data_IF_647091524832
#
_entry.id   IF_647091524832
#
_cell.length_a   1.000
_cell.length_b   1.000
_cell.length_c   1.000
_cell.angle_alpha   90.00
_cell.angle_beta   90.00
_cell.angle_gamma   90.00
#
_symmetry.space_group_name_H-M   'P 1'
#
loop_
_entity.id
_entity.type
_entity.pdbx_description
1 polymer ?
#
# COMPACT_ATOMS: atom_id res chain seq x y z
N UNK A 1 21.61 5.04 10.91
CA UNK A 1 21.10 6.52 10.81
C UNK A 1 21.42 7.39 12.32
N UNK A 2 21.51 8.62 12.01
CA UNK A 2 21.45 9.54 12.84
C UNK A 2 20.40 10.45 13.04
N UNK A 3 19.54 9.68 13.90
CA UNK A 3 18.49 10.84 14.39
C UNK A 3 18.21 12.11 14.79
N UNK A 4 19.46 12.85 15.60
CA UNK A 4 19.73 13.75 15.68
C UNK A 4 20.14 14.75 14.61
N UNK A 5 20.56 14.09 13.78
CA UNK A 5 20.80 14.75 12.30
C UNK A 5 19.64 15.58 11.66
N UNK A 6 18.79 14.31 11.50
CA UNK A 6 17.89 14.04 10.89
C UNK A 6 16.58 15.51 11.78
N UNK A 7 16.43 15.43 12.62
CA UNK A 7 15.65 15.80 13.70
C UNK A 7 16.18 17.53 13.25
N UNK A 8 17.49 17.89 13.68
CA UNK A 8 17.41 19.43 13.49
C UNK A 8 17.42 19.69 11.85
N UNK A 9 17.30 18.87 10.67
CA UNK A 9 17.24 18.83 9.65
C UNK A 9 15.81 19.45 9.23
N UNK A 10 15.02 18.38 10.17
CA UNK A 10 13.39 18.64 9.98
C UNK A 10 12.88 19.98 10.63
N UNK A 11 13.63 20.26 11.79
CA UNK A 11 13.29 21.33 12.72
C UNK A 11 13.47 22.66 11.94
N UNK A 12 14.52 22.63 11.28
CA UNK A 12 15.41 23.73 10.24
C UNK A 12 14.42 23.91 9.29
N UNK A 13 13.80 22.68 8.59
CA UNK A 13 13.01 23.39 7.46
C UNK A 13 10.99 23.41 7.72
N UNK A 14 11.26 23.26 9.31
CA UNK A 14 9.57 23.78 9.63
C UNK A 14 8.91 22.41 9.34
N UNK A 15 9.40 20.93 9.29
CA UNK A 15 8.49 20.12 9.01
C UNK A 15 7.41 19.43 10.06
N UNK A 16 6.30 19.20 9.50
CA UNK A 16 5.34 19.09 10.83
C UNK A 16 5.41 17.59 11.27
N UNK A 17 5.04 16.56 10.23
CA UNK A 17 5.35 14.83 11.00
C UNK A 17 7.16 14.30 9.86
N UNK A 18 7.74 13.43 10.80
CA UNK A 18 8.66 12.63 9.84
C UNK A 18 7.63 11.25 10.12
N UNK A 19 8.24 10.09 8.78
CA UNK A 19 7.80 9.47 8.93
C UNK A 19 8.82 8.22 8.58
N UNK A 20 9.00 7.27 9.72
CA UNK A 20 10.78 6.56 9.83
C UNK A 20 10.15 4.64 9.62
N UNK A 21 10.88 4.49 8.79
CA UNK A 21 10.63 2.75 8.60
C UNK A 21 11.73 2.27 8.84
N UNK A 22 11.55 0.86 9.87
CA UNK A 22 12.66 0.41 10.63
C UNK A 22 12.40 -1.25 9.85
N UNK A 23 13.05 -1.58 9.38
CA UNK A 23 13.23 -2.89 8.85
C UNK A 23 13.55 -3.97 10.01
N UNK A 24 12.99 -5.17 9.94
CA UNK A 24 13.13 -6.26 11.27
C UNK A 24 14.78 -6.48 11.25
N UNK A 25 15.15 -6.48 10.38
CA UNK A 25 16.85 -6.56 10.38
C UNK A 25 17.83 -5.93 10.96
N UNK A 26 16.96 -4.65 11.52
CA UNK A 26 17.39 -3.30 11.97
C UNK A 26 16.72 -3.04 13.21
N UNK A 27 15.78 -4.20 13.51
CA UNK A 27 15.17 -4.17 15.21
C UNK A 27 15.92 -3.42 16.47
N UNK A 28 16.74 -3.41 16.21
CA UNK A 28 17.51 -3.11 17.59
C UNK A 28 17.56 -1.21 17.64
N UNK A 29 17.23 -0.77 16.26
CA UNK A 29 16.42 0.63 16.15
C UNK A 29 15.41 1.31 16.53
N UNK A 30 14.96 0.85 16.90
CA UNK A 30 13.24 0.97 17.57
C UNK A 30 13.58 1.69 18.69
N UNK A 31 13.96 1.08 19.65
CA UNK A 31 13.89 1.58 21.10
C UNK A 31 14.84 2.60 20.92
N UNK A 32 15.80 3.14 20.19
CA UNK A 32 16.34 4.50 19.99
C UNK A 32 15.01 5.57 19.57
N UNK A 33 14.77 5.07 18.32
CA UNK A 33 13.63 6.07 18.04
C UNK A 33 12.60 6.37 18.72
N UNK A 34 11.80 5.53 19.47
CA UNK A 34 10.77 5.42 20.49
C UNK A 34 11.25 6.90 21.52
N UNK A 35 12.45 6.07 22.23
CA UNK A 35 13.02 7.04 22.78
C UNK A 35 13.72 8.67 22.63
N UNK A 36 13.53 8.58 21.20
CA UNK A 36 13.45 10.14 20.22
C UNK A 36 12.33 10.80 20.22
N UNK A 37 11.41 10.45 20.50
CA UNK A 37 9.60 10.69 20.34
C UNK A 37 8.96 10.17 18.86
N UNK A 38 9.48 9.27 18.56
CA UNK A 38 8.97 8.69 17.60
C UNK A 38 7.70 7.47 17.95
N UNK A 39 6.44 7.65 17.79
CA UNK A 39 5.20 6.92 17.72
C UNK A 39 5.16 5.65 17.17
N UNK A 40 5.25 4.38 17.32
CA UNK A 40 4.63 2.89 16.72
C UNK A 40 3.56 2.82 16.63
N UNK A 41 3.52 2.93 15.12
CA UNK A 41 1.90 3.35 14.40
C UNK A 41 1.39 1.70 13.67
N UNK A 42 2.88 1.33 12.88
CA UNK A 42 1.61 0.25 12.44
C UNK A 42 3.30 -1.12 12.17
N UNK A 43 3.04 -2.35 12.26
CA UNK A 43 3.97 -3.71 11.99
C UNK A 43 3.46 -3.54 10.32
N UNK A 44 4.37 -3.40 9.48
CA UNK A 44 3.83 -4.55 8.23
C UNK A 44 4.63 -5.81 7.74
N UNK A 45 3.73 -6.80 7.02
CA UNK A 45 4.69 -7.44 6.14
C UNK A 45 4.77 -7.36 5.15
N UNK A 46 5.48 -7.86 4.43
CA UNK A 46 5.96 -7.69 2.47
C UNK A 46 6.26 -9.10 2.60
N UNK A 47 5.35 -9.58 1.48
CA UNK A 47 5.35 -11.04 1.09
C UNK A 47 6.05 -10.49 -0.20
N UNK A 48 6.41 -11.51 -1.13
CA UNK A 48 7.41 -12.25 -1.83
C UNK A 48 6.40 -13.11 -3.36
N UNK A 49 6.06 -12.87 -4.25
CA UNK A 49 5.71 -13.35 -4.62
C UNK A 49 5.89 -13.72 -6.77
N UNK A 50 5.50 -14.52 -7.14
CA UNK A 50 6.52 -14.79 -8.74
C UNK A 50 5.40 -13.74 -9.60
N UNK A 51 5.67 -13.32 -10.41
CA UNK A 51 5.37 -12.35 -11.41
C UNK A 51 4.58 -13.65 -12.24
N UNK A 52 3.22 -13.02 -12.56
CA UNK A 52 2.01 -14.31 -13.70
C UNK A 52 2.80 -14.18 -14.54
N UNK A 53 1.95 -15.19 -16.05
CA UNK A 53 2.07 -15.71 -17.33
C UNK A 53 0.85 -15.56 -17.91
N UNK A 54 -0.14 -15.23 -17.15
CA UNK A 54 -1.25 -14.96 -17.66
C UNK A 54 -1.88 -13.51 -18.65
N UNK A 55 -2.73 -13.72 -19.40
CA UNK A 55 -3.48 -12.34 -19.56
C UNK A 55 -3.74 -11.22 -18.66
N UNK A 56 -3.46 -10.42 -18.24
CA UNK A 56 -4.05 -9.24 -16.98
C UNK A 56 -5.27 -8.72 -17.30
N UNK A 57 -5.46 -8.49 -18.51
CA UNK A 57 -6.72 -7.95 -18.81
C UNK A 57 -8.19 -9.13 -18.78
N UNK A 58 -7.98 -10.14 -18.25
CA UNK A 58 -8.71 -11.29 -17.96
C UNK A 58 -9.66 -10.85 -17.10
N UNK A 59 -11.23 -11.23 -17.32
CA UNK A 59 -12.42 -10.62 -16.97
C UNK A 59 -12.88 -9.57 -17.12
N UNK A 60 -12.93 -8.63 -16.15
CA UNK A 60 -13.35 -7.56 -15.31
C UNK A 60 -12.68 -6.50 -15.29
N UNK A 61 -10.88 -6.72 -16.00
CA UNK A 61 -9.90 -5.94 -15.58
C UNK A 61 -9.19 -5.35 -16.64
N UNK A 62 -9.57 -3.76 -16.34
CA UNK A 62 -9.19 -2.92 -16.98
C UNK A 62 -7.67 -1.90 -16.75
N UNK A 63 -7.38 -1.01 -17.56
CA UNK A 63 -6.44 -0.25 -16.99
C UNK A 63 -7.01 0.86 -16.59
N UNK A 64 -6.46 1.70 -15.13
CA UNK A 64 -7.39 2.54 -14.60
C UNK A 64 -7.34 3.89 -15.86
N UNK A 65 -7.88 5.03 -15.83
CA UNK A 65 -7.94 6.15 -16.54
C UNK A 65 -8.40 7.47 -15.12
N UNK A 66 -8.13 8.78 -16.07
CA UNK A 66 -8.14 9.81 -15.03
C UNK A 66 -9.76 10.57 -15.19
N UNK A 67 -10.57 9.44 -15.62
CA UNK A 67 -11.82 9.84 -15.71
C UNK A 67 -12.60 9.17 -14.31
N UNK A 68 -11.26 7.53 -13.74
CA UNK A 68 -12.03 7.10 -12.94
C UNK A 68 -11.51 7.40 -10.90
N UNK A 69 -10.72 8.74 -11.13
CA UNK A 69 -10.50 9.19 -10.17
C UNK A 69 -11.05 9.84 -8.85
N UNK A 70 -12.57 9.89 -9.42
CA UNK A 70 -13.55 9.98 -7.89
C UNK A 70 -14.01 9.25 -7.58
N UNK A 71 -14.35 7.85 -8.17
CA UNK A 71 -14.82 7.09 -7.64
C UNK A 71 -13.51 6.22 -6.97
N UNK A 72 -12.46 6.19 -7.73
CA UNK A 72 -11.43 4.93 -6.53
C UNK A 72 -11.04 6.14 -5.45
N UNK A 73 -10.91 7.52 -5.77
CA UNK A 73 -10.65 8.20 -4.47
C UNK A 73 -11.69 7.64 -3.40
N UNK A 74 -13.16 7.63 -3.44
CA UNK A 74 -13.72 7.20 -2.75
C UNK A 74 -13.69 5.57 -2.76
N UNK A 75 -13.12 4.98 -2.85
CA UNK A 75 -13.02 3.26 -3.22
C UNK A 75 -12.10 3.32 -1.81
N UNK A 76 -10.96 4.16 -2.16
CA UNK A 76 -9.18 4.39 -1.38
C UNK A 76 -9.98 5.07 0.26
N UNK A 77 -10.81 5.96 0.24
CA UNK A 77 -10.94 6.42 1.42
C UNK A 77 -11.54 5.81 2.53
N UNK A 78 -12.56 4.71 1.78
CA UNK A 78 -13.21 3.49 2.73
C UNK A 78 -12.39 2.10 2.94
N UNK A 79 -11.52 2.07 1.85
CA UNK A 79 -11.18 0.68 2.00
C UNK A 79 -10.08 0.24 3.12
N UNK A 80 -9.48 1.61 3.68
CA UNK A 80 -8.07 1.47 4.30
C UNK A 80 -8.30 1.83 5.82
N UNK A 81 -9.33 2.06 5.83
CA UNK A 81 -9.75 2.73 7.58
C UNK A 81 -9.36 1.82 8.64
N UNK A 82 -10.05 0.14 8.35
CA UNK A 82 -9.34 -0.43 9.41
C UNK A 82 -8.39 -0.69 9.64
N UNK A 83 -7.10 -0.34 8.41
CA UNK A 83 -5.97 -0.81 8.19
C UNK A 83 -4.85 0.15 8.04
N UNK A 84 -5.10 1.18 7.60
CA UNK A 84 -3.92 1.58 7.61
C UNK A 84 -3.79 2.71 8.74
N UNK A 85 -1.89 3.17 8.65
CA UNK A 85 -1.42 3.75 10.09
C UNK A 85 -1.98 5.37 10.01
N UNK A 86 -2.12 6.20 8.68
CA UNK A 86 -2.99 6.73 9.21
C UNK A 86 -4.20 7.38 9.76
N UNK A 87 -4.77 6.19 10.03
CA UNK A 87 -6.30 6.18 10.72
C UNK A 87 -5.70 5.68 12.28
N UNK A 88 -4.31 4.78 12.42
CA UNK A 88 -4.09 4.69 13.67
C UNK A 88 -3.61 6.12 14.04
N UNK A 89 -2.63 7.24 13.83
CA UNK A 89 -2.72 8.11 14.13
C UNK A 89 -3.23 8.98 14.49
N UNK A 90 -3.62 9.33 15.81
CA UNK A 90 -4.84 10.65 16.44
C UNK A 90 -4.84 11.90 15.64
N UNK A 91 -3.66 12.19 15.17
CA UNK A 91 -3.16 13.47 14.36
C UNK A 91 -3.67 13.46 12.78
N UNK A 92 -3.16 12.33 12.12
CA UNK A 92 -3.89 12.47 10.68
C UNK A 92 -5.18 11.82 10.47
N UNK A 93 -5.39 10.80 11.54
CA UNK A 93 -7.00 10.01 11.01
C UNK A 93 -8.20 11.65 10.62
N UNK A 94 -8.40 12.39 10.72
CA UNK A 94 -9.30 13.49 10.55
C UNK A 94 -8.56 13.72 8.82
N UNK A 95 -7.53 13.33 8.37
CA UNK A 95 -7.40 13.44 6.94
C UNK A 95 -6.98 12.50 6.38
N UNK A 96 -6.65 11.17 7.03
CA UNK A 96 -6.75 10.37 5.85
C UNK A 96 -7.39 9.75 5.30
N UNK A 97 -8.93 9.95 5.11
CA UNK A 97 -9.54 10.13 4.12
C UNK A 97 -9.18 10.50 2.71
N UNK A 98 -8.95 12.02 2.94
CA UNK A 98 -8.36 13.04 2.04
C UNK A 98 -6.51 12.63 1.06
N UNK A 99 -6.19 11.70 2.32
CA UNK A 99 -4.36 11.06 1.79
C UNK A 99 -4.83 10.21 1.08
N UNK A 100 -5.57 9.33 1.12
CA UNK A 100 -5.72 7.97 0.39
C UNK A 100 -6.45 8.52 -0.50
N UNK A 101 -7.50 9.13 -0.66
CA UNK A 101 -7.67 9.89 -2.31
C UNK A 101 -6.70 10.34 -2.87
N UNK A 102 -6.21 11.51 -2.70
CA UNK A 102 -5.10 12.12 -3.40
C UNK A 102 -4.14 11.23 -3.57
N UNK A 103 -3.18 10.31 -2.80
CA UNK A 103 -2.57 9.23 -3.20
C UNK A 103 -2.97 8.35 -4.60
N UNK A 104 -4.54 7.52 -4.23
CA UNK A 104 -5.05 7.27 -5.41
C UNK A 104 -4.81 8.01 -6.96
N UNK A 105 -5.18 9.72 -6.77
CA UNK A 105 -5.09 10.47 -7.40
C UNK A 105 -4.30 10.66 -8.08
N UNK A 106 -3.19 10.82 -7.39
CA UNK A 106 -1.71 11.05 -7.94
C UNK A 106 -1.23 9.93 -8.57
N UNK A 107 -1.64 8.50 -8.23
CA UNK A 107 -1.19 7.18 -8.99
C UNK A 107 -2.20 7.23 -10.19
N UNK A 108 -3.38 7.62 -10.37
CA UNK A 108 -3.79 7.89 -12.25
C UNK A 108 -2.97 8.96 -12.87
N UNK A 109 -2.19 9.71 -12.22
CA UNK A 109 -1.89 10.87 -12.93
C UNK A 109 -0.05 10.52 -12.91
N UNK A 110 0.53 9.30 -12.77
CA UNK A 110 1.59 8.79 -13.15
C UNK A 110 2.50 8.71 -12.33
N UNK A 111 1.96 8.97 -10.53
CA UNK A 111 2.53 8.46 -8.86
C UNK A 111 2.43 6.85 -9.26
N UNK A 112 2.04 6.45 -9.56
CA UNK A 112 2.56 4.60 -10.43
C UNK A 112 2.45 4.67 -11.73
N UNK A 113 3.29 3.09 -11.91
CA UNK A 113 3.85 2.94 -12.89
C UNK A 113 2.10 2.29 -14.30
N UNK A 114 1.55 1.99 -13.30
CA UNK A 114 0.37 1.42 -13.49
C UNK A 114 -1.17 1.34 -12.67
N UNK A 115 -1.98 1.40 -13.12
CA UNK A 115 -3.05 1.72 -12.27
C UNK A 115 -4.15 0.41 -12.85
N UNK A 116 -4.66 -0.64 -12.33
CA UNK A 116 -5.88 -1.27 -13.03
C UNK A 116 -6.93 -1.35 -12.09
N UNK A 117 -7.90 -1.37 -12.98
CA UNK A 117 -9.35 -1.40 -12.17
C UNK A 117 -10.16 -3.10 -12.04
N UNK A 118 -10.72 -3.14 -11.35
CA UNK A 118 -12.44 -4.02 -11.64
C UNK A 118 -13.35 -3.69 -11.87
N UNK A 119 -14.09 -3.95 -12.76
CA UNK A 119 -14.99 -3.16 -13.60
C UNK A 119 -16.51 -4.28 -13.53
N UNK A 120 -16.89 -4.09 -12.54
CA UNK A 120 -18.25 -4.77 -12.52
C UNK A 120 -19.47 -3.90 -12.31
N UNK A 121 -19.56 -3.28 -13.96
CA UNK A 121 -20.89 -2.48 -13.79
C UNK A 121 -20.62 -1.53 -13.35
N UNK A 122 -19.54 -0.61 -13.11
CA UNK A 122 -18.56 0.00 -12.71
C UNK A 122 -17.54 -0.11 -11.71
N UNK A 123 -16.54 0.74 -11.23
CA UNK A 123 -15.20 0.01 -10.32
C UNK A 123 -15.74 -0.48 -9.55
N UNK A 124 -15.83 -1.83 -8.89
CA UNK A 124 -15.51 -2.69 -7.64
C UNK A 124 -14.26 -2.94 -6.84
N UNK A 125 -13.07 -2.08 -7.38
CA UNK A 125 -11.93 -2.27 -6.71
C UNK A 125 -10.91 -1.20 -7.82
N UNK A 126 -9.36 -1.25 -7.15
CA UNK A 126 -8.11 -0.87 -7.96
C UNK A 126 -6.67 -1.64 -7.29
N UNK A 127 -6.24 -1.34 -8.01
CA UNK A 127 -4.40 -1.85 -7.77
C UNK A 127 -3.85 -1.00 -8.43
N UNK A 128 -2.75 -0.34 -7.79
CA UNK A 128 -1.71 0.16 -8.25
C UNK A 128 -0.31 -0.41 -8.20
N UNK A 129 0.67 -0.44 -8.98
CA UNK A 129 1.70 -0.98 -9.69
C UNK A 129 2.77 -0.01 -9.34
N UNK A 130 3.84 -0.47 -9.08
CA UNK A 130 5.15 0.38 -9.21
C UNK A 130 6.43 -0.43 -9.57
N UNK A 131 7.44 -0.28 -10.57
CA UNK A 131 8.36 -0.64 -11.30
C UNK A 131 9.52 -0.28 -10.71
N UNK A 132 10.48 -0.82 -9.78
CA UNK A 132 11.89 -0.50 -9.93
C UNK A 132 12.77 -1.66 -9.43
N UNK A 133 13.91 -1.05 -10.61
CA UNK A 133 14.96 -1.88 -11.50
C UNK A 133 14.92 -3.62 -11.14
N UNK A 134 13.54 -3.75 -11.66
CA UNK A 134 13.57 -5.34 -11.96
C UNK A 134 12.41 -5.68 -10.87
N UNK A 135 11.90 -4.93 -9.97
CA UNK A 135 11.22 -5.83 -8.57
C UNK A 135 9.49 -4.92 -9.21
N UNK A 136 8.75 -5.50 -9.11
CA UNK A 136 7.57 -4.81 -9.23
C UNK A 136 7.22 -5.16 -7.75
N UNK A 137 6.17 -3.89 -7.32
CA UNK A 137 6.12 -3.55 -6.25
C UNK A 137 4.13 -3.00 -6.44
N UNK A 138 3.52 -3.62 -5.37
CA UNK A 138 1.78 -3.45 -5.30
C UNK A 138 2.03 -2.48 -4.41
N UNK A 139 1.72 -1.30 -4.82
CA UNK A 139 1.34 0.12 -3.93
C UNK A 139 0.06 -0.10 -3.49
N UNK A 140 -0.85 0.46 -3.85
CA UNK A 140 -2.81 0.43 -2.93
C UNK A 140 -3.39 -0.79 -3.77
N UNK A 141 -4.28 -1.01 -2.83
CA UNK A 141 -5.27 -1.94 -3.32
C UNK A 141 -6.73 -2.11 -2.42
N UNK A 142 -7.27 -1.05 -3.51
CA UNK A 142 -8.58 -0.77 -3.04
C UNK A 142 -9.93 -1.63 -3.30
N UNK A 143 -10.92 -2.09 -2.20
CA UNK A 143 -12.05 -2.63 -2.99
C UNK A 143 -13.22 -1.75 -2.24
N UNK A 144 -14.42 -1.74 -2.90
CA UNK A 144 -15.47 -0.89 -2.77
C UNK A 144 -16.26 -1.69 -1.81
N UNK A 145 -17.45 -1.31 -0.66
CA UNK A 145 -18.46 -2.05 0.24
C UNK A 145 -19.13 -2.49 -0.43
N UNK A 146 -18.84 -4.45 -0.07
CA UNK A 146 -19.51 -5.24 -0.57
C UNK A 146 -19.80 -6.43 0.41
N UNK A 147 -20.47 -7.68 0.39
CA UNK A 147 -20.53 -8.32 1.86
C UNK A 147 -19.00 -9.21 0.83
N UNK A 148 -18.68 -9.61 2.52
CA UNK A 148 -17.50 -10.47 2.46
C UNK A 148 -16.73 -11.34 1.32
N UNK A 149 -17.63 -11.99 0.70
CA UNK A 149 -17.30 -12.99 -0.20
C UNK A 149 -17.27 -12.41 -1.38
N UNK A 150 -17.71 -11.01 -1.86
CA UNK A 150 -17.83 -10.70 -3.26
C UNK A 150 -16.31 -9.86 -3.03
N UNK A 151 -16.26 -9.17 -1.86
CA UNK A 151 -15.15 -8.58 -1.79
C UNK A 151 -13.43 -9.33 -2.11
N UNK A 152 -13.63 -10.49 -1.54
CA UNK A 152 -12.83 -11.44 -1.76
C UNK A 152 -12.67 -11.80 -3.21
N UNK A 153 -13.54 -12.06 -3.87
CA UNK A 153 -13.60 -12.40 -5.34
C UNK A 153 -13.12 -11.29 -6.50
N UNK A 154 -13.28 -9.74 -5.64
CA UNK A 154 -12.45 -8.63 -6.45
C UNK A 154 -10.96 -8.81 -5.97
N UNK A 155 -10.47 -8.88 -4.81
CA UNK A 155 -9.79 -8.85 -4.11
C UNK A 155 -8.62 -9.47 -5.16
N UNK A 156 -8.92 -11.22 -5.11
CA UNK A 156 -8.26 -12.32 -5.85
C UNK A 156 -8.04 -12.22 -7.32
N UNK A 157 -9.11 -11.16 -8.00
CA UNK A 157 -8.92 -10.72 -9.37
C UNK A 157 -7.94 -10.06 -9.50
N UNK A 158 -7.68 -8.74 -8.77
CA UNK A 158 -7.09 -7.84 -8.83
C UNK A 158 -5.57 -8.16 -8.82
N UNK A 159 -5.15 -9.38 -7.62
CA UNK A 159 -4.22 -9.70 -7.20
C UNK A 159 -3.64 -10.75 -8.53
N UNK A 160 -4.31 -11.36 -8.51
CA UNK A 160 -3.61 -12.25 -9.48
C UNK A 160 -3.30 -11.23 -11.13
N UNK A 161 -4.45 -10.49 -11.70
CA UNK A 161 -4.10 -9.56 -12.82
C UNK A 161 -2.74 -8.48 -12.75
N UNK A 162 -2.69 -7.98 -11.40
CA UNK A 162 -1.41 -7.29 -11.07
C UNK A 162 0.22 -8.39 -11.17
N UNK A 163 0.03 -9.39 -10.75
CA UNK A 163 0.47 -10.75 -11.14
C UNK A 163 1.49 -10.45 -12.58
N UNK A 164 0.18 -10.64 -12.79
CA UNK A 164 0.38 -11.22 -14.93
C UNK A 164 0.97 -10.16 -15.25
N UNK A 165 0.15 -9.03 -15.27
CA UNK A 165 0.73 -7.21 -15.71
C UNK A 165 2.29 -7.12 -15.54
N UNK A 166 2.75 -7.29 -14.09
CA UNK A 166 4.44 -7.59 -13.87
C UNK A 166 5.10 -8.56 -14.29
N UNK A 167 4.32 -9.72 -15.18
CA UNK A 167 5.22 -11.05 -15.83
C UNK A 167 5.27 -10.38 -17.29
N UNK A 168 4.45 -9.72 -17.81
CA UNK A 168 4.25 -9.08 -19.01
C UNK A 168 5.48 -7.77 -18.94
N UNK A 169 5.30 -7.21 -18.30
CA UNK A 169 6.58 -6.18 -17.77
C UNK A 169 7.43 -6.54 -17.99
N UNK A 170 8.23 -8.00 -17.74
CA UNK A 170 9.33 -8.61 -17.44
C UNK A 170 10.01 -8.26 -15.98
N UNK A 171 9.07 -8.13 -14.95
CA UNK A 171 10.23 -8.37 -13.90
C UNK A 171 10.57 -9.68 -13.14
N UNK A 172 11.20 -9.78 -12.22
CA UNK A 172 12.12 -11.00 -11.59
C UNK A 172 11.25 -11.55 -10.58
N UNK A 173 11.04 -10.23 -9.94
CA UNK A 173 10.07 -10.93 -8.43
C UNK A 173 8.98 -9.83 -8.18
N UNK A 174 7.58 -9.75 -7.58
CA UNK A 174 7.25 -8.80 -6.98
C UNK A 174 7.04 -8.78 -5.55
N UNK A 175 7.05 -8.01 -4.78
CA UNK A 175 6.72 -7.58 -3.42
C UNK A 175 5.40 -7.17 -3.11
N UNK A 176 4.47 -7.12 -1.75
CA UNK A 176 3.59 -6.94 -1.79
C UNK A 176 3.70 -6.81 -0.10
N UNK A 177 2.95 -5.55 0.03
CA UNK A 177 3.22 -4.95 1.70
C UNK A 177 1.70 -4.79 2.11
N UNK A 178 1.43 -5.44 3.49
CA UNK A 178 0.43 -5.42 3.98
C UNK A 178 0.36 -5.13 6.07
N UNK A 179 -0.21 -4.75 6.62
CA UNK A 179 -0.14 -4.44 7.82
C UNK A 179 -0.78 -5.76 8.14
N UNK A 180 0.55 -6.44 9.46
CA UNK A 180 0.26 -7.34 10.26
C UNK A 180 -0.92 -8.42 11.12
N UNK A 181 -1.55 -6.92 10.99
CA UNK A 181 -2.69 -7.37 11.49
C UNK A 181 -4.14 -7.49 10.36
N UNK A 182 -3.97 -7.15 9.15
CA UNK A 182 -4.42 -7.13 8.47
C UNK A 182 -4.77 -8.64 7.57
N UNK A 183 -5.27 -9.55 8.73
CA UNK A 183 -5.53 -11.08 8.50
C UNK A 183 -6.08 -11.60 7.12
N UNK A 184 -7.32 -10.96 6.78
CA UNK A 184 -7.89 -11.26 5.55
C UNK A 184 -7.22 -11.10 4.25
N UNK A 185 -6.65 -10.32 4.14
CA UNK A 185 -5.24 -9.77 3.19
C UNK A 185 -4.27 -10.98 3.00
N UNK A 186 -3.81 -10.89 4.80
CA UNK A 186 -2.44 -11.86 4.87
C UNK A 186 -2.77 -13.15 4.47
N UNK A 187 -4.61 -13.77 4.27
CA UNK A 187 -4.91 -15.06 4.03
C UNK A 187 -4.88 -15.14 2.53
N UNK A 188 -5.34 -14.19 1.85
CA UNK A 188 -5.21 -14.44 0.62
C UNK A 188 -4.16 -14.33 -0.17
N UNK A 189 -3.52 -13.57 0.15
CA UNK A 189 -1.73 -13.43 -0.19
C UNK A 189 -1.22 -14.73 -0.16
N UNK A 190 -1.17 -15.37 0.97
CA UNK A 190 -0.96 -17.21 1.61
C UNK A 190 -1.52 -18.15 0.27
N UNK A 191 -2.33 -17.94 0.96
CA UNK A 191 -3.21 -18.78 -0.11
C UNK A 191 -3.22 -18.64 -1.74
N UNK A 192 -2.13 -17.33 -2.46
CA UNK A 192 -2.19 -17.51 -3.79
C UNK A 192 -0.69 -17.66 -3.84
N UNK A 193 -0.07 -18.43 -2.81
CA UNK A 193 1.60 -18.75 -2.77
C UNK A 193 2.39 -17.71 -2.70
N UNK A 194 2.10 -16.25 -1.83
CA UNK A 194 3.06 -15.96 -1.44
C UNK A 194 3.86 -15.87 -0.26
N UNK A 195 5.23 -16.00 0.12
CA UNK A 195 5.83 -16.35 0.97
C UNK A 195 6.17 -15.25 1.64
N UNK A 196 6.74 -15.10 2.74
CA UNK A 196 6.99 -13.84 3.51
C UNK A 196 8.55 -13.48 3.11
N UNK A 197 8.79 -12.12 2.98
CA UNK A 197 10.13 -12.02 2.88
C UNK A 197 10.55 -11.10 3.72
N UNK A 198 10.41 -9.94 4.34
CA UNK A 198 10.55 -8.93 5.51
C UNK A 198 9.46 -8.58 6.31
N UNK A 199 9.64 -8.16 7.31
CA UNK A 199 8.63 -7.33 8.26
C UNK A 199 9.41 -5.61 8.50
N UNK A 200 8.57 -4.84 8.83
CA UNK A 200 8.86 -3.74 8.90
C UNK A 200 7.99 -2.78 10.26
N UNK A 201 8.44 -1.99 11.08
CA UNK A 201 7.63 -1.00 11.73
C UNK A 201 7.82 0.63 11.16
N UNK A 202 6.92 0.46 10.93
CA UNK A 202 6.80 2.73 10.72
C UNK A 202 6.26 3.01 11.98
N UNK A 203 6.60 4.12 12.04
CA UNK A 203 6.95 5.20 13.36
C UNK A 203 6.62 6.55 12.72
N UNK A 204 5.75 7.17 13.20
CA UNK A 204 5.73 8.90 13.34
C UNK A 204 6.40 9.40 14.15
N UNK A 205 7.01 10.83 13.79
CA UNK A 205 7.46 11.42 14.73
C UNK A 205 7.11 13.23 14.35
N UNK A 206 6.11 14.00 15.58
CA UNK A 206 5.68 14.85 14.90
C UNK A 206 6.31 16.43 15.91
N UNK A 207 6.67 17.58 15.18
CA UNK A 207 7.17 18.27 15.38
C UNK A 207 6.57 19.80 15.56
N UNK A 208 5.34 19.73 15.35
CA UNK A 208 4.66 20.86 15.46
C UNK A 208 3.16 19.98 15.88
#
# INVERSE_FOLDING_TARGET
MDLRAADAWCEDRGVDVAFLRVPGTAIGALTPAVRDGFDLLEITTVLRARPGAGDWERGRIRAGTSADAVELGEIAATSFRPWGRFYADPRLRHRADELYRTWTVNSLHGYADFVLVSDDDGPSGFVTGHLDDGVGRLGLLGVAPAPPWARLGVVTRLLRSVLDRFGADGVSRVLLETQSHNRPMQAVLTSSGCTLDSVSACLHKWYR
#
